data_IF_567253774404
#
_entry.id   IF_567253774404
#
_cell.length_a   1.000
_cell.length_b   1.000
_cell.length_c   1.000
_cell.angle_alpha   90.00
_cell.angle_beta   90.00
_cell.angle_gamma   90.00
#
_symmetry.space_group_name_H-M   'P 1'
#
loop_
_entity.id
_entity.type
_entity.pdbx_description
1 polymer ?
#
# COMPACT_ATOMS: atom_id res chain seq x y z
N UNK A 1 -5.23 19.80 29.64
CA UNK A 1 -3.42 19.98 29.78
C UNK A 1 -3.62 20.72 28.45
N UNK A 2 -2.89 21.73 28.82
CA UNK A 2 -2.78 23.53 28.06
C UNK A 2 -1.38 22.82 27.18
N UNK A 3 -1.04 22.83 25.80
CA UNK A 3 0.36 23.26 25.18
C UNK A 3 -0.53 24.56 24.30
N UNK A 4 0.38 26.12 24.70
CA UNK A 4 0.65 26.70 24.33
C UNK A 4 1.25 27.06 22.91
N UNK A 5 1.39 27.14 21.70
CA UNK A 5 1.80 27.38 20.59
C UNK A 5 1.50 29.03 20.64
N UNK A 6 2.91 29.50 20.34
CA UNK A 6 3.01 31.26 19.72
C UNK A 6 3.66 30.99 18.52
N UNK A 7 2.79 31.41 17.80
CA UNK A 7 2.77 32.11 16.43
C UNK A 7 4.04 32.29 15.78
N UNK A 8 3.57 31.96 14.48
CA UNK A 8 2.94 32.96 13.83
C UNK A 8 2.50 32.22 12.31
N UNK A 9 0.91 33.05 11.68
CA UNK A 9 0.37 32.07 11.02
C UNK A 9 0.83 32.56 9.55
N UNK A 10 0.40 30.97 8.98
CA UNK A 10 -0.09 31.41 7.23
C UNK A 10 -1.07 30.54 7.47
N UNK A 11 -2.56 30.68 7.07
CA UNK A 11 -3.81 29.91 7.24
C UNK A 11 -3.35 28.61 6.80
N UNK A 12 -3.51 27.02 7.73
CA UNK A 12 -3.70 26.07 7.30
C UNK A 12 -5.46 26.04 7.06
N UNK A 13 -6.04 26.10 6.06
CA UNK A 13 -7.50 25.94 5.69
C UNK A 13 -7.27 24.91 6.36
N UNK A 14 -8.38 23.98 7.47
CA UNK A 14 -9.12 22.72 7.77
C UNK A 14 -9.64 22.33 6.30
N UNK A 15 -9.15 22.27 5.16
CA UNK A 15 -9.77 21.41 4.39
C UNK A 15 -9.77 20.10 4.50
N UNK A 16 -10.73 19.54 4.85
CA UNK A 16 -10.56 18.22 5.66
C UNK A 16 -10.25 17.03 4.73
N UNK A 17 -8.74 16.30 4.91
CA UNK A 17 -8.21 14.97 4.44
C UNK A 17 -8.15 14.44 5.58
N UNK A 18 -9.22 13.27 5.92
CA UNK A 18 -8.51 12.58 7.18
C UNK A 18 -7.30 11.85 6.66
N UNK A 19 -7.20 10.64 8.07
CA UNK A 19 -5.65 10.43 8.00
C UNK A 19 -5.52 9.00 7.13
N UNK A 20 -3.91 9.48 6.32
CA UNK A 20 -3.50 8.79 5.51
C UNK A 20 -3.26 7.48 6.39
N UNK A 21 -3.16 6.33 6.03
CA UNK A 21 -2.04 5.38 7.08
C UNK A 21 -0.41 5.17 6.55
N UNK A 22 0.02 5.23 5.17
CA UNK A 22 0.85 5.23 4.77
C UNK A 22 2.19 5.93 4.11
N UNK A 23 1.93 7.30 3.57
CA UNK A 23 2.30 8.24 3.02
C UNK A 23 2.97 9.41 3.68
N UNK A 24 3.80 9.60 3.98
CA UNK A 24 4.11 10.83 4.24
C UNK A 24 5.02 11.76 3.44
N UNK A 25 4.03 12.91 2.66
CA UNK A 25 4.49 13.61 1.43
C UNK A 25 3.95 14.96 1.66
N UNK A 26 4.53 16.37 1.50
CA UNK A 26 4.60 17.64 1.52
C UNK A 26 4.18 17.70 0.33
N UNK A 27 2.84 18.99 0.39
CA UNK A 27 1.86 19.22 -0.26
C UNK A 27 2.71 19.92 -1.43
N UNK A 28 3.25 20.62 -1.69
CA UNK A 28 4.37 20.84 -2.59
C UNK A 28 5.21 19.56 -3.54
N UNK A 29 5.57 18.93 -2.81
CA UNK A 29 5.90 17.82 -3.42
C UNK A 29 5.00 17.11 -4.00
N UNK A 30 3.91 16.45 -3.62
CA UNK A 30 2.54 15.92 -3.80
C UNK A 30 2.17 16.65 -5.11
N UNK A 31 1.99 17.78 -5.05
CA UNK A 31 1.56 18.22 -6.40
C UNK A 31 2.34 18.43 -7.94
N UNK A 32 3.78 18.18 -7.86
CA UNK A 32 4.95 17.77 -8.39
C UNK A 32 5.02 17.07 -8.84
N UNK A 33 4.86 15.97 -7.98
CA UNK A 33 4.64 14.22 -8.55
C UNK A 33 3.51 14.02 -9.24
N UNK A 34 2.28 14.53 -9.00
CA UNK A 34 1.07 14.80 -9.99
C UNK A 34 1.13 15.22 -11.29
N UNK A 35 2.11 16.19 -11.41
CA UNK A 35 2.11 17.32 -12.92
C UNK A 35 3.44 16.14 -13.67
N UNK A 36 4.17 15.45 -13.05
CA UNK A 36 5.38 14.95 -13.51
C UNK A 36 5.64 13.66 -13.89
N UNK A 37 4.30 13.13 -13.41
CA UNK A 37 3.97 11.30 -13.55
C UNK A 37 5.33 10.56 -12.60
N UNK A 38 6.07 11.42 -12.24
CA UNK A 38 7.38 10.80 -11.52
C UNK A 38 7.09 9.36 -10.26
N UNK A 39 8.05 8.70 -10.36
CA UNK A 39 8.37 7.91 -9.05
C UNK A 39 8.78 8.17 -7.23
N UNK A 40 8.10 8.05 -7.12
CA UNK A 40 8.66 8.02 -4.92
C UNK A 40 8.40 6.99 -4.68
N UNK A 41 9.40 6.11 -4.29
CA UNK A 41 9.21 4.63 -3.25
C UNK A 41 9.53 4.08 -4.12
N UNK A 42 9.73 2.84 -3.06
CA UNK A 42 10.03 1.34 -3.76
C UNK A 42 8.46 0.97 -3.78
N UNK A 43 8.25 0.26 -5.22
CA UNK A 43 7.32 -0.30 -5.68
C UNK A 43 7.45 -1.66 -6.40
N UNK A 44 6.78 -2.67 -6.18
CA UNK A 44 6.65 -3.70 -7.29
C UNK A 44 5.56 -3.90 -8.03
N UNK A 45 5.50 -4.19 -9.15
CA UNK A 45 3.92 -4.77 -9.55
C UNK A 45 4.10 -6.06 -9.52
N UNK A 46 2.52 -6.51 -8.83
CA UNK A 46 2.22 -7.06 -8.57
C UNK A 46 0.69 -8.27 -8.93
N UNK A 47 0.91 -9.68 -8.87
CA UNK A 47 -0.12 -10.18 -9.47
C UNK A 47 -1.42 -10.45 -8.14
N UNK A 48 -2.40 -10.38 -8.67
CA UNK A 48 -3.16 -10.55 -6.92
C UNK A 48 -4.13 -11.14 -7.61
N UNK A 49 -3.97 -12.42 -6.94
CA UNK A 49 -5.59 -13.58 -7.00
C UNK A 49 -6.71 -13.01 -6.17
N UNK A 50 -7.61 -13.18 -6.03
CA UNK A 50 -9.09 -12.91 -4.92
C UNK A 50 -8.84 -14.16 -4.98
N UNK A 51 -9.59 -14.38 -3.69
CA UNK A 51 -9.57 -15.88 -2.67
C UNK A 51 -11.10 -15.40 -1.79
N UNK A 52 -11.84 -14.50 -1.73
CA UNK A 52 -12.89 -13.85 -1.17
C UNK A 52 -13.52 -13.13 -1.86
N UNK A 53 -14.87 -13.03 -1.39
CA UNK A 53 -16.15 -12.18 -2.18
C UNK A 53 -16.96 -12.74 -3.35
N UNK A 54 -17.38 -12.03 -4.07
CA UNK A 54 -17.86 -11.99 -5.71
C UNK A 54 -17.04 -12.74 -6.35
N UNK A 55 -15.93 -11.96 -6.82
CA UNK A 55 -14.97 -12.68 -8.10
C UNK A 55 -13.56 -13.32 -7.42
N UNK A 56 -14.11 -14.29 -6.47
CA UNK A 56 -12.94 -15.48 -6.57
C UNK A 56 -12.98 -15.93 -7.72
N UNK A 57 -11.10 -15.85 -7.53
CA UNK A 57 -10.55 -16.60 -8.71
C UNK A 57 -10.44 -15.72 -9.55
N UNK A 58 -10.90 -14.24 -9.87
CA UNK A 58 -9.99 -13.18 -10.38
C UNK A 58 -8.88 -12.38 -10.29
N UNK A 59 -8.19 -12.34 -11.36
CA UNK A 59 -6.58 -12.18 -11.40
C UNK A 59 -6.53 -10.52 -11.64
N UNK A 60 -5.73 -9.93 -11.02
CA UNK A 60 -5.57 -8.01 -11.45
C UNK A 60 -3.67 -8.14 -10.98
N UNK A 61 -3.59 -7.49 -11.71
CA UNK A 61 -1.59 -6.75 -11.93
C UNK A 61 -2.02 -5.58 -11.66
N UNK A 62 -1.56 -5.32 -10.39
CA UNK A 62 -1.52 -3.80 -9.68
C UNK A 62 0.16 -3.55 -9.37
N UNK A 63 0.21 -1.87 -9.02
CA UNK A 63 1.57 -1.48 -8.70
C UNK A 63 1.57 -1.20 -7.31
N UNK A 64 2.06 -1.71 -6.35
CA UNK A 64 2.40 -1.46 -5.04
C UNK A 64 3.15 -1.07 -4.14
N UNK A 65 2.92 -0.30 -3.28
CA UNK A 65 4.26 0.84 -2.96
C UNK A 65 4.76 -0.30 -1.56
N UNK A 66 6.37 -1.15 -1.64
CA UNK A 66 6.12 -1.46 -0.41
C UNK A 66 6.74 -0.60 0.61
N UNK A 67 5.85 -0.76 1.38
CA UNK A 67 5.91 0.20 3.07
C UNK A 67 6.29 -0.23 4.62
N UNK A 68 7.74 -0.53 4.36
CA UNK A 68 8.22 -0.83 5.24
C UNK A 68 7.87 -0.40 6.65
N UNK A 69 7.23 0.63 7.10
CA UNK A 69 7.06 1.56 7.87
C UNK A 69 5.45 0.91 8.23
N UNK A 70 4.79 0.33 7.32
CA UNK A 70 3.23 -0.85 7.95
C UNK A 70 3.37 -1.91 8.68
N UNK A 71 4.08 -1.92 10.02
CA UNK A 71 4.08 -2.89 10.78
C UNK A 71 2.85 -3.81 11.04
N UNK A 72 2.88 -5.20 10.74
CA UNK A 72 1.77 -5.59 10.96
C UNK A 72 2.31 -7.41 11.38
N UNK A 73 1.46 -8.75 12.25
CA UNK A 73 1.65 -9.96 12.95
C UNK A 73 2.37 -10.38 11.87
N UNK A 74 1.06 -10.55 10.26
CA UNK A 74 1.60 -11.15 9.11
C UNK A 74 1.09 -10.55 7.85
N UNK A 75 1.23 -11.75 6.78
CA UNK A 75 1.40 -10.77 5.63
C UNK A 75 -0.01 -10.00 5.21
N UNK A 76 0.26 -8.65 4.96
CA UNK A 76 -1.33 -7.81 5.04
C UNK A 76 -0.52 -6.79 3.76
N UNK A 77 -1.77 -6.25 3.31
CA UNK A 77 -1.71 -5.01 2.14
C UNK A 77 -2.99 -4.17 2.55
N UNK A 78 -2.91 -3.21 2.69
CA UNK A 78 -3.91 -1.76 2.34
C UNK A 78 -3.87 -1.76 0.81
N UNK A 79 -5.44 -1.82 0.75
CA UNK A 79 -6.14 -1.74 -0.45
C UNK A 79 -7.33 -0.16 -0.78
N UNK A 80 -6.93 0.53 -1.48
CA UNK A 80 -7.83 1.54 -1.93
C UNK A 80 -8.85 0.93 -2.45
N UNK A 81 -10.01 1.73 -1.24
CA UNK A 81 -11.84 1.44 -1.59
C UNK A 81 -12.16 1.29 -3.31
N UNK A 82 -11.74 1.83 -4.15
CA UNK A 82 -11.47 1.60 -5.62
C UNK A 82 -11.10 0.64 -6.33
N UNK A 83 -9.98 0.28 -5.75
CA UNK A 83 -9.61 -0.90 -6.26
C UNK A 83 -10.10 -2.32 -5.94
N UNK A 84 -10.66 -2.55 -4.29
CA UNK A 84 -11.34 -3.16 -3.13
C UNK A 84 -12.83 -3.53 -4.45
N UNK A 85 -13.83 -2.22 -4.70
CA UNK A 85 -14.34 -2.08 -6.18
C UNK A 85 -14.68 -2.98 -6.79
N UNK A 86 -13.30 -2.97 -7.99
CA UNK A 86 -12.76 -3.23 -8.99
C UNK A 86 -12.84 -4.94 -8.50
N UNK A 87 -12.19 -5.29 -7.50
CA UNK A 87 -11.75 -6.79 -6.76
C UNK A 87 -13.09 -7.38 -6.58
N UNK A 88 -14.00 -6.20 -6.11
CA UNK A 88 -15.74 -6.95 -5.73
C UNK A 88 -15.31 -7.44 -4.09
N UNK A 89 -14.27 -7.08 -3.60
CA UNK A 89 -14.36 -6.95 -1.85
C UNK A 89 -15.05 -5.86 -1.58
N UNK A 90 -15.78 -4.91 -2.12
CA UNK A 90 -16.92 -3.77 -1.83
C UNK A 90 -17.52 -3.67 -3.09
N UNK A 91 -19.30 -2.93 -3.14
CA UNK A 91 -19.25 -2.81 -1.43
C UNK A 91 -20.01 -4.33 -0.86
N UNK A 92 -19.56 -5.10 -1.43
CA UNK A 92 -20.57 -6.38 -0.46
C UNK A 92 -19.25 -7.08 -0.14
N UNK A 93 -18.72 -6.62 1.30
CA UNK A 93 -17.87 -7.11 1.90
C UNK A 93 -18.05 -8.42 2.12
N UNK A 94 -16.61 -9.39 2.14
CA UNK A 94 -17.08 -10.89 2.32
C UNK A 94 -17.82 -11.53 3.67
N UNK A 95 -17.68 -12.13 3.94
CA UNK A 95 -18.33 -13.49 5.46
C UNK A 95 -17.13 -13.09 6.05
N UNK A 96 -17.00 -12.75 7.21
CA UNK A 96 -16.24 -13.05 8.25
C UNK A 96 -14.89 -11.49 7.89
N UNK A 97 -15.52 -10.45 7.58
CA UNK A 97 -14.90 -9.44 7.52
C UNK A 97 -15.19 -8.30 8.48
N UNK A 98 -14.35 -7.82 9.71
CA UNK A 98 -14.03 -6.94 10.70
C UNK A 98 -13.53 -5.85 10.18
N UNK A 99 -13.69 -4.95 11.49
CA UNK A 99 -12.95 -3.81 11.48
C UNK A 99 -11.94 -3.69 12.65
N UNK A 100 -10.62 -2.89 11.78
CA UNK A 100 -9.43 -3.15 12.35
C UNK A 100 -8.97 -1.66 12.31
N UNK A 101 -8.43 -1.12 13.50
CA UNK A 101 -7.73 0.40 13.82
C UNK A 101 -6.14 0.22 13.50
N UNK A 102 -5.92 1.28 12.39
CA UNK A 102 -4.50 1.39 12.05
C UNK A 102 -4.26 2.75 13.28
N UNK A 103 -2.93 2.72 14.03
CA UNK A 103 -2.43 4.00 14.16
C UNK A 103 -1.78 4.95 12.84
N UNK A 104 -1.94 6.05 12.98
CA UNK A 104 -1.28 6.74 11.44
C UNK A 104 -0.34 7.95 12.24
N UNK A 105 0.20 8.68 11.76
CA UNK A 105 0.77 9.90 12.01
C UNK A 105 -0.45 10.97 12.27
N UNK A 106 -1.25 11.17 11.56
CA UNK A 106 -2.77 11.79 11.47
C UNK A 106 -4.05 11.18 12.51
N UNK A 107 -3.59 9.97 13.52
CA UNK A 107 -4.69 9.72 14.37
C UNK A 107 -4.82 8.08 14.26
N UNK A 108 -5.93 7.25 15.02
CA UNK A 108 -6.49 6.30 14.74
C UNK A 108 -6.96 6.18 13.18
N UNK A 109 -7.01 5.25 12.60
CA UNK A 109 -8.03 5.24 11.20
C UNK A 109 -8.92 3.51 11.34
N UNK A 110 -10.08 3.58 11.21
CA UNK A 110 -10.78 1.96 11.00
C UNK A 110 -10.82 1.79 9.88
N UNK A 111 -10.50 0.44 9.70
CA UNK A 111 -11.06 0.11 8.33
C UNK A 111 -11.86 -1.16 8.11
N UNK A 112 -11.97 -1.35 6.99
CA UNK A 112 -12.73 -3.14 6.80
C UNK A 112 -11.09 -3.80 6.31
N UNK A 113 -11.20 -4.98 7.59
CA UNK A 113 -10.47 -6.46 7.16
C UNK A 113 -10.69 -7.66 6.57
N UNK A 114 -10.15 -7.99 5.60
CA UNK A 114 -10.41 -9.12 5.27
C UNK A 114 -9.36 -10.22 5.28
N UNK A 115 -9.55 -10.64 6.38
CA UNK A 115 -8.12 -12.00 6.52
C UNK A 115 -8.23 -13.40 5.25
N UNK A 116 -7.05 -13.47 4.72
CA UNK A 116 -6.68 -14.43 3.70
C UNK A 116 -7.54 -14.11 2.42
N UNK A 117 -7.97 -12.44 2.30
CA UNK A 117 -8.87 -12.05 1.02
C UNK A 117 -8.31 -12.53 -0.18
N UNK A 118 -6.72 -12.14 -0.40
CA UNK A 118 -5.94 -12.58 -1.47
C UNK A 118 -4.80 -13.04 -1.39
N UNK A 119 -4.08 -14.21 -2.56
CA UNK A 119 -2.94 -14.52 -2.92
C UNK A 119 -2.09 -13.33 -3.97
N UNK A 120 -0.80 -12.71 -3.01
CA UNK A 120 0.08 -11.80 -4.56
C UNK A 120 1.31 -12.84 -4.29
N UNK A 121 1.67 -12.17 -5.89
CA UNK A 121 3.18 -12.63 -6.46
C UNK A 121 3.58 -11.58 -6.79
N UNK A 122 4.48 -10.80 -6.84
CA UNK A 122 5.81 -9.88 -7.07
C UNK A 122 5.83 -10.43 -8.65
N UNK A 123 5.65 -9.83 -9.57
CA UNK A 123 5.93 -10.02 -10.99
C UNK A 123 7.48 -8.98 -11.39
N UNK A 124 8.22 -9.93 -11.97
CA UNK A 124 9.33 -9.55 -12.41
C UNK A 124 9.52 -9.96 -14.11
N UNK A 125 10.27 -8.76 -14.58
CA UNK A 125 10.88 -9.17 -16.07
C UNK A 125 11.25 -10.85 -16.48
N UNK A 126 11.68 -11.38 -15.22
CA UNK A 126 12.19 -12.92 -15.92
C UNK A 126 11.72 -13.80 -14.92
N UNK A 127 10.65 -13.22 -13.94
CA UNK A 127 10.43 -14.43 -12.83
C UNK A 127 9.40 -13.89 -12.33
N UNK A 128 8.39 -14.87 -11.30
CA UNK A 128 7.40 -14.21 -10.40
C UNK A 128 7.84 -14.59 -8.75
N UNK A 129 7.38 -14.37 -8.09
CA UNK A 129 7.95 -14.77 -6.59
C UNK A 129 6.76 -15.63 -6.46
N UNK A 130 7.01 -16.88 -5.25
CA UNK A 130 6.10 -17.28 -4.56
C UNK A 130 4.70 -17.27 -4.12
N UNK A 131 3.58 -17.64 -4.39
CA UNK A 131 2.53 -16.72 -3.57
C UNK A 131 2.20 -16.58 -2.12
N UNK A 132 2.25 -15.35 -2.03
CA UNK A 132 1.98 -15.82 -0.28
C UNK A 132 0.40 -15.41 0.16
N UNK A 133 -0.48 -15.83 0.80
CA UNK A 133 -2.11 -15.61 1.44
C UNK A 133 -1.42 -14.19 2.40
N UNK A 134 -2.64 -13.35 2.09
CA UNK A 134 -2.40 -11.86 2.30
C UNK A 134 -4.26 -11.39 3.20
N UNK A 135 -3.91 -10.45 4.11
CA UNK A 135 -5.12 -9.94 4.42
C UNK A 135 -5.06 -8.51 3.94
N UNK A 136 -6.45 -8.47 4.07
CA UNK A 136 -6.77 -6.86 3.21
C UNK A 136 -7.00 -6.26 3.75
N UNK A 137 -6.71 -4.72 4.34
CA UNK A 137 -6.73 -3.81 4.32
C UNK A 137 -7.77 -2.71 4.28
N UNK A 138 -8.89 -2.66 3.76
CA UNK A 138 -9.91 -1.51 2.64
C UNK A 138 -9.85 -0.46 3.22
N UNK A 139 -8.73 0.68 2.78
CA UNK A 139 -9.36 2.19 3.12
C UNK A 139 -9.94 3.15 2.30
N UNK A 140 -10.56 3.90 2.31
CA UNK A 140 -11.14 5.07 2.09
C UNK A 140 -10.22 6.00 1.59
N UNK A 141 -9.12 5.81 2.39
CA UNK A 141 -8.38 7.30 2.71
C UNK A 141 -6.39 7.16 1.59
N UNK A 142 -6.49 5.73 1.39
CA UNK A 142 -5.45 5.74 0.39
C UNK A 142 -5.75 5.59 -0.51
N UNK A 143 -4.37 5.96 -1.64
CA UNK A 143 -4.84 6.46 -3.12
C UNK A 143 -4.13 4.88 -4.49
N UNK A 144 -3.04 4.69 -3.28
CA UNK A 144 -2.35 3.44 -3.72
C UNK A 144 -2.07 1.89 -3.18
N UNK A 145 -1.99 0.95 -3.50
CA UNK A 145 -2.00 -0.61 -2.57
C UNK A 145 -0.68 -0.25 -2.09
N UNK A 146 -0.81 -0.79 -0.61
CA UNK A 146 0.36 -1.04 0.24
C UNK A 146 0.55 -2.33 0.59
N UNK A 147 2.08 -2.45 0.53
CA UNK A 147 2.55 -3.52 1.11
C UNK A 147 3.05 -3.81 2.36
N UNK A 148 2.86 -4.87 3.62
CA UNK A 148 3.42 -4.54 4.99
C UNK A 148 4.46 -4.81 4.61
N UNK A 149 5.16 -4.47 5.81
CA UNK A 149 6.54 -4.96 6.19
C UNK A 149 6.81 -6.63 6.41
N UNK A 150 5.63 -7.60 6.87
CA UNK A 150 5.25 -9.13 6.71
C UNK A 150 5.23 -9.26 5.39
N UNK A 151 4.37 -8.76 4.36
CA UNK A 151 4.31 -9.10 3.24
C UNK A 151 5.54 -9.16 1.92
N UNK A 152 6.05 -7.19 2.21
CA UNK A 152 7.21 -7.66 1.90
C UNK A 152 8.39 -8.84 1.96
N UNK A 153 8.53 -9.12 3.25
CA UNK A 153 9.54 -10.30 3.64
C UNK A 153 9.02 -11.45 3.07
N UNK A 154 7.87 -11.67 2.93
CA UNK A 154 7.34 -13.24 2.51
C UNK A 154 7.33 -13.22 1.30
N UNK A 155 7.57 -12.06 0.48
CA UNK A 155 7.51 -12.00 -1.35
C UNK A 155 8.86 -11.99 -1.44
N UNK A 156 9.72 -11.63 -0.82
CA UNK A 156 11.01 -11.82 -0.75
C UNK A 156 11.63 -10.42 -1.42
N UNK A 157 10.96 -9.43 -1.00
CA UNK A 157 11.59 -8.24 -1.57
C UNK A 157 12.26 -7.32 -0.73
N UNK A 158 13.50 -7.07 -1.26
CA UNK A 158 14.50 -5.95 -0.66
C UNK A 158 14.96 -5.12 -0.81
N UNK A 159 14.80 -3.90 -0.23
CA UNK A 159 14.19 -2.46 -0.75
C UNK A 159 16.21 -2.17 -0.61
N UNK A 160 16.79 -1.99 -1.82
CA UNK A 160 18.22 -1.11 -1.88
C UNK A 160 18.27 0.12 -1.67
N UNK A 161 17.21 0.71 -2.70
CA UNK A 161 17.06 2.13 -2.39
C UNK A 161 16.09 2.68 -2.94
N UNK A 162 15.29 3.31 -1.53
CA UNK A 162 13.77 3.71 -1.38
C UNK A 162 13.96 5.05 -2.07
N UNK A 163 14.63 5.98 -2.33
CA UNK A 163 14.76 7.05 -3.26
C UNK A 163 15.16 6.89 -4.19
N UNK A 164 15.45 6.27 -5.24
CA UNK A 164 15.53 5.90 -6.95
C UNK A 164 14.74 4.94 -7.14
N UNK A 165 14.05 4.30 -5.92
CA UNK A 165 13.05 2.90 -5.99
C UNK A 165 13.71 1.39 -6.70
N UNK A 166 15.36 1.32 -6.13
CA UNK A 166 15.49 0.26 -6.59
C UNK A 166 15.48 -1.03 -5.48
N UNK A 167 15.06 -2.11 -5.77
CA UNK A 167 14.98 -3.56 -5.01
C UNK A 167 15.41 -4.61 -6.05
N UNK A 168 15.37 -5.60 -5.31
CA UNK A 168 15.90 -6.83 -5.68
C UNK A 168 15.10 -8.00 -5.00
N UNK A 169 15.12 -9.51 -5.43
CA UNK A 169 14.61 -10.40 -4.62
C UNK A 169 15.75 -10.59 -3.95
N UNK A 170 15.38 -11.23 -2.21
CA UNK A 170 16.57 -11.78 -1.52
C UNK A 170 17.59 -12.80 -1.84
N UNK A 171 16.72 -13.56 -3.10
CA UNK A 171 17.66 -14.51 -3.20
C UNK A 171 18.65 -14.32 -4.58
N UNK A 172 18.22 -12.86 -4.88
CA UNK A 172 19.23 -12.65 -6.24
C UNK A 172 20.71 -11.95 -5.37
N UNK A 173 21.38 -11.89 -6.48
CA UNK A 173 23.00 -10.94 -5.87
C UNK A 173 22.75 -9.66 -6.06
N UNK A 174 23.33 -9.08 -5.03
CA UNK A 174 23.30 -7.31 -4.90
C UNK A 174 23.47 -6.79 -6.29
N UNK A 175 24.05 -6.88 -7.04
CA UNK A 175 24.08 -6.33 -8.61
C UNK A 175 22.95 -6.45 -9.49
N UNK A 176 21.93 -7.18 -9.28
CA UNK A 176 20.61 -7.20 -9.95
C UNK A 176 19.60 -6.69 -9.13
N UNK A 177 19.92 -5.69 -9.47
CA UNK A 177 18.83 -4.13 -9.25
C UNK A 177 17.91 -4.39 -9.99
N UNK A 178 16.65 -4.08 -9.56
CA UNK A 178 15.47 -4.06 -10.44
C UNK A 178 14.69 -2.22 -9.92
N UNK A 179 14.02 -1.68 -11.33
CA UNK A 179 13.22 -0.60 -10.88
C UNK A 179 12.40 -0.33 -10.60
N UNK A 180 11.66 0.44 -9.72
CA UNK A 180 10.15 0.34 -9.26
C UNK A 180 9.67 1.04 -10.58
N UNK A 181 8.22 0.47 -11.09
CA UNK A 181 7.11 0.80 -12.02
C UNK A 181 7.09 2.54 -11.64
N UNK A 182 6.01 2.63 -12.68
CA UNK A 182 5.51 4.28 -12.20
C UNK A 182 4.53 4.20 -11.34
N UNK A 183 4.09 4.92 -10.46
CA UNK A 183 2.64 4.96 -9.65
C UNK A 183 1.72 4.74 -10.01
N UNK A 184 0.31 3.79 -9.36
CA UNK A 184 -0.97 3.60 -9.61
C UNK A 184 -1.90 3.98 -8.77
N UNK A 185 -2.63 4.96 -9.24
CA UNK A 185 -3.44 5.96 -8.17
C UNK A 185 -4.64 4.64 -8.46
N UNK A 186 -5.77 4.85 -7.36
CA UNK A 186 -6.85 4.63 -7.18
C UNK A 186 -7.81 5.30 -7.25
#
# INVERSE_FOLDING_TARGET
>A
MIIVFRERIGRIVEEGRLPRIGRLVSMDLHAELLREGKRHGSACEVRLNTLKGRCVGSTHDVTCVANAGYETRGPELVMPARFAEMVCLLPGLPEGTWSKIYRTTAGPVRVHFVEGGVEVRVLAEDRMSEAVGCGVAISELEDEVLLSDKLISALGIVIEDAGEGFWRFRAEPVERLRRSPSPELW
#
